data_IF_798737724589
#
_entry.id   IF_798737724589
#
_cell.length_a   1.000
_cell.length_b   1.000
_cell.length_c   1.000
_cell.angle_alpha   90.00
_cell.angle_beta   90.00
_cell.angle_gamma   90.00
#
_symmetry.space_group_name_H-M   'P 1'
#
loop_
_entity.id
_entity.type
_entity.pdbx_description
1 polymer ?
#
# COMPACT_ATOMS: atom_id res chain seq x y z
N UNK A 1 39.97 15.64 27.45
CA UNK A 1 38.29 15.43 26.77
C UNK A 1 37.74 16.45 25.85
N UNK A 2 37.91 16.16 24.64
CA UNK A 2 37.37 17.14 23.67
C UNK A 2 35.82 17.47 23.71
N UNK A 3 35.57 18.73 23.58
CA UNK A 3 33.77 18.70 23.99
C UNK A 3 32.59 18.24 22.68
N UNK A 4 31.42 17.94 23.65
CA UNK A 4 30.49 16.98 22.89
C UNK A 4 30.39 17.69 21.10
N UNK A 5 30.30 18.77 21.67
CA UNK A 5 29.75 19.57 20.12
C UNK A 5 30.72 19.23 19.11
N UNK A 6 31.99 19.24 19.43
CA UNK A 6 33.06 19.38 18.62
C UNK A 6 33.00 17.13 17.85
N UNK A 7 32.60 16.34 19.20
CA UNK A 7 32.70 15.05 18.94
C UNK A 7 31.45 14.82 17.13
N UNK A 8 30.42 15.64 18.44
CA UNK A 8 29.04 15.34 16.62
C UNK A 8 29.29 15.98 15.43
N UNK A 9 29.86 16.42 15.59
CA UNK A 9 30.86 17.64 13.85
C UNK A 9 31.40 16.71 13.33
N UNK A 10 32.40 15.54 14.46
CA UNK A 10 32.93 14.94 13.92
C UNK A 10 32.15 13.63 13.18
N UNK A 11 31.31 13.33 14.04
CA UNK A 11 29.85 12.51 13.13
C UNK A 11 29.65 12.74 12.24
N UNK A 12 29.11 14.20 12.23
CA UNK A 12 28.30 14.26 10.54
C UNK A 12 29.37 14.84 9.43
N UNK A 13 31.24 14.36 9.36
CA UNK A 13 31.68 14.44 9.08
C UNK A 13 31.81 12.79 8.26
N UNK A 14 31.49 12.00 9.03
CA UNK A 14 31.68 10.66 8.82
C UNK A 14 31.42 9.88 6.80
N UNK A 15 31.78 9.61 6.52
CA UNK A 15 31.92 9.11 4.89
C UNK A 15 30.42 8.24 4.83
N UNK A 16 30.39 7.51 6.09
CA UNK A 16 29.23 5.63 6.03
C UNK A 16 29.04 5.50 7.60
N UNK A 17 27.96 5.31 7.75
CA UNK A 17 27.60 4.50 9.00
C UNK A 17 28.44 4.17 9.67
N UNK A 18 28.99 3.16 9.12
CA UNK A 18 30.47 2.25 9.64
C UNK A 18 31.53 3.02 10.02
N UNK A 19 32.04 4.28 9.70
CA UNK A 19 32.99 5.29 10.42
C UNK A 19 32.37 5.62 11.32
N UNK A 20 31.21 5.90 11.15
CA UNK A 20 30.35 6.77 12.50
C UNK A 20 30.51 5.85 13.11
N UNK A 21 30.20 4.48 13.49
CA UNK A 21 29.98 3.65 14.55
C UNK A 21 31.36 2.77 14.88
N UNK A 22 32.32 3.45 14.34
CA UNK A 22 33.94 2.37 14.58
C UNK A 22 34.03 4.15 15.32
N UNK A 23 34.05 4.57 15.14
CA UNK A 23 33.85 6.53 15.58
C UNK A 23 33.47 6.63 17.13
N UNK A 24 32.42 5.62 17.35
CA UNK A 24 31.57 5.69 18.47
C UNK A 24 32.29 4.70 19.72
N UNK A 25 32.99 3.98 18.91
CA UNK A 25 33.29 2.78 19.58
C UNK A 25 35.30 2.97 20.25
N UNK A 26 35.66 3.73 19.67
CA UNK A 26 37.15 4.24 19.98
C UNK A 26 37.19 4.52 21.32
N UNK A 27 36.52 5.20 22.41
CA UNK A 27 36.52 5.16 23.66
C UNK A 27 35.34 5.71 24.44
N UNK A 28 34.95 5.81 25.91
CA UNK A 28 34.34 5.66 26.59
C UNK A 28 33.13 7.02 26.86
N UNK A 29 34.24 8.00 26.64
CA UNK A 29 33.82 9.48 26.36
C UNK A 29 32.82 9.84 24.70
N UNK A 30 33.37 9.25 23.95
CA UNK A 30 33.32 9.33 23.12
C UNK A 30 31.51 8.44 22.84
N UNK A 31 31.82 7.25 22.70
CA UNK A 31 30.47 6.24 23.38
C UNK A 31 29.52 6.80 24.10
N UNK A 32 29.74 7.81 25.22
CA UNK A 32 28.60 8.27 26.07
C UNK A 32 28.23 9.87 25.45
N UNK A 33 28.99 10.30 24.67
CA UNK A 33 28.21 11.73 23.59
C UNK A 33 27.53 10.84 22.49
N UNK A 34 27.78 9.90 21.80
CA UNK A 34 26.90 8.73 21.12
C UNK A 34 25.61 8.75 21.63
N UNK A 35 25.45 8.32 22.93
CA UNK A 35 24.17 7.68 23.84
C UNK A 35 23.66 9.19 23.97
N UNK A 36 24.06 9.83 24.54
CA UNK A 36 23.66 11.22 25.03
C UNK A 36 22.57 11.48 24.03
N UNK A 37 21.71 12.48 24.44
CA UNK A 37 20.02 12.74 24.10
C UNK A 37 20.08 12.57 22.67
N UNK A 38 20.30 11.43 22.61
CA UNK A 38 19.54 10.52 20.98
C UNK A 38 20.38 10.65 19.85
N UNK A 39 21.97 11.40 20.10
CA UNK A 39 22.43 11.78 18.87
C UNK A 39 23.02 10.75 17.62
N UNK A 40 23.44 9.26 18.70
CA UNK A 40 23.35 8.02 17.47
C UNK A 40 22.63 8.03 16.74
N UNK A 41 21.57 8.20 16.97
CA UNK A 41 19.95 7.89 15.93
C UNK A 41 19.85 8.82 15.39
N UNK A 42 19.87 10.31 15.36
CA UNK A 42 20.20 11.15 15.05
C UNK A 42 21.08 11.08 13.54
N UNK A 43 22.38 10.33 14.00
CA UNK A 43 23.45 10.34 12.59
C UNK A 43 23.09 9.07 11.87
N UNK A 44 22.79 8.25 12.61
CA UNK A 44 22.17 7.03 12.25
C UNK A 44 21.43 7.34 10.65
N UNK A 45 20.21 8.18 11.22
CA UNK A 45 19.16 8.47 10.20
C UNK A 45 19.17 9.31 8.94
N UNK A 46 20.57 9.97 9.51
CA UNK A 46 20.85 11.24 8.15
C UNK A 46 21.40 9.98 7.57
N UNK A 47 22.17 8.88 7.57
CA UNK A 47 22.92 7.87 6.81
C UNK A 47 21.62 7.47 6.56
N UNK A 48 21.01 6.86 6.64
CA UNK A 48 20.14 6.31 6.40
C UNK A 48 18.78 6.62 5.62
N UNK A 49 18.60 7.97 5.50
CA UNK A 49 17.76 8.69 4.55
C UNK A 49 18.85 9.15 3.11
N UNK A 50 19.86 9.13 2.62
CA UNK A 50 20.95 8.84 2.33
C UNK A 50 20.90 7.58 1.65
N UNK A 51 21.31 6.29 2.35
CA UNK A 51 21.15 5.13 1.86
C UNK A 51 20.44 4.40 1.69
N UNK A 52 19.24 4.20 2.58
CA UNK A 52 18.57 3.15 2.40
C UNK A 52 17.20 3.77 1.80
N UNK A 53 16.52 3.13 0.87
CA UNK A 53 15.19 3.43 0.18
C UNK A 53 14.43 3.76 0.98
N UNK A 54 13.51 4.84 0.67
CA UNK A 54 12.37 5.03 1.75
C UNK A 54 12.15 4.86 2.98
N UNK A 55 13.36 5.24 3.27
CA UNK A 55 13.30 5.20 4.98
C UNK A 55 12.20 5.97 5.83
N UNK A 56 12.09 6.97 5.15
CA UNK A 56 10.73 8.03 5.72
C UNK A 56 9.70 6.94 5.48
N UNK A 57 9.49 6.46 4.64
CA UNK A 57 7.87 6.01 4.39
C UNK A 57 8.23 4.34 5.42
N UNK A 58 8.81 4.06 5.38
CA UNK A 58 9.44 3.16 6.22
C UNK A 58 8.82 3.27 7.89
N UNK A 59 9.50 4.71 8.68
CA UNK A 59 9.15 5.19 9.69
C UNK A 59 8.18 5.81 9.77
N UNK A 60 6.97 6.31 8.86
CA UNK A 60 5.47 6.52 8.94
C UNK A 60 4.90 5.05 8.98
N UNK A 61 4.95 4.22 8.10
CA UNK A 61 4.24 2.78 8.26
C UNK A 61 4.66 2.40 10.18
N UNK A 62 5.94 2.51 10.23
CA UNK A 62 6.20 2.12 11.86
C UNK A 62 5.27 2.37 13.15
N UNK A 63 5.44 4.03 13.00
CA UNK A 63 4.78 5.07 13.55
C UNK A 63 3.52 4.90 13.58
N UNK A 64 2.63 4.76 12.53
CA UNK A 64 1.25 4.64 12.13
C UNK A 64 0.68 3.20 12.75
N UNK A 65 1.11 1.95 12.49
CA UNK A 65 1.55 0.95 13.04
C UNK A 65 1.35 0.47 14.40
N UNK A 66 2.40 1.52 15.33
CA UNK A 66 2.70 1.54 16.48
C UNK A 66 1.54 2.12 17.06
N UNK A 67 0.67 3.64 16.49
CA UNK A 67 -0.63 3.84 16.56
C UNK A 67 -1.83 3.15 17.14
N UNK A 68 -1.82 2.08 15.80
CA UNK A 68 -2.72 1.19 15.97
C UNK A 68 -2.64 0.24 17.65
N UNK A 69 -1.38 -0.45 17.36
CA UNK A 69 -0.97 -0.91 18.34
C UNK A 69 -1.12 -0.71 19.73
N UNK A 70 -0.61 0.82 19.85
CA UNK A 70 -0.65 0.66 21.47
C UNK A 70 -2.44 1.08 21.34
N UNK A 71 -3.19 1.42 20.89
CA UNK A 71 -4.88 1.28 20.96
C UNK A 71 -5.19 0.12 21.13
N UNK A 72 -4.76 -1.00 20.92
CA UNK A 72 -5.74 -1.78 20.39
C UNK A 72 -4.93 -3.19 21.87
N UNK A 73 -4.00 -2.84 22.37
CA UNK A 73 -3.60 -3.20 23.50
C UNK A 73 -3.82 -2.45 24.78
N UNK A 74 -4.64 -1.01 24.28
CA UNK A 74 -5.58 -0.66 25.56
C UNK A 74 -6.97 -0.97 25.16
N UNK A 75 -7.71 -2.17 24.51
CA UNK A 75 -8.61 -2.15 24.37
C UNK A 75 -9.54 -0.72 23.86
N UNK A 76 -9.29 -0.06 23.16
CA UNK A 76 -9.07 1.25 22.66
C UNK A 76 -9.20 0.70 20.79
N UNK A 77 -10.08 1.79 20.74
CA UNK A 77 -10.46 2.03 19.23
C UNK A 77 -9.41 2.75 18.38
N UNK A 78 -8.26 2.84 17.39
CA UNK A 78 -7.51 3.32 16.75
C UNK A 78 -7.87 4.65 16.53
N UNK A 79 -7.12 5.93 16.41
CA UNK A 79 -6.83 7.26 16.24
C UNK A 79 -8.38 7.25 14.57
N UNK A 80 -9.42 7.34 14.93
CA UNK A 80 -9.81 7.85 13.78
C UNK A 80 -9.90 8.66 12.57
N UNK A 81 -8.63 9.59 13.36
CA UNK A 81 -8.42 10.70 12.32
C UNK A 81 -6.50 10.90 12.71
N UNK A 82 -5.39 10.26 11.84
CA UNK A 82 -4.48 9.74 11.74
C UNK A 82 -3.40 11.17 11.17
N UNK A 83 -2.67 12.60 12.05
CA UNK A 83 -1.75 13.24 11.10
C UNK A 83 -0.59 12.31 10.40
N UNK A 84 -0.72 11.49 9.17
CA UNK A 84 0.43 11.06 8.84
C UNK A 84 1.86 11.92 8.66
N UNK A 85 0.92 13.60 8.62
CA UNK A 85 2.29 14.51 8.04
C UNK A 85 3.38 14.53 9.19
N UNK A 86 2.67 14.26 10.47
CA UNK A 86 2.83 14.59 11.74
C UNK A 86 4.09 13.62 11.93
N UNK A 87 3.90 12.13 11.50
CA UNK A 87 4.95 11.12 12.04
C UNK A 87 5.78 10.77 10.73
N UNK A 88 6.21 11.95 9.74
CA UNK A 88 7.53 12.05 9.08
C UNK A 88 8.60 12.36 9.98
N UNK A 89 9.50 11.71 9.79
CA UNK A 89 10.87 12.58 10.08
C UNK A 89 11.44 14.11 10.16
N UNK A 90 10.66 14.60 9.19
CA UNK A 90 10.57 16.26 9.13
C UNK A 90 9.98 16.82 10.52
N UNK A 91 8.77 15.80 11.57
CA UNK A 91 8.54 16.67 12.33
C UNK A 91 8.96 16.00 13.20
N UNK A 92 9.91 15.38 13.65
CA UNK A 92 10.03 14.36 14.38
C UNK A 92 11.04 13.13 14.25
N UNK A 93 12.83 13.70 15.06
CA UNK A 93 13.53 12.52 14.70
C UNK A 93 13.51 11.47 15.01
N UNK A 94 14.00 10.17 14.11
CA UNK A 94 13.58 8.66 14.78
C UNK A 94 14.26 8.60 16.34
N UNK A 95 13.94 8.44 17.31
CA UNK A 95 13.79 7.38 18.96
C UNK A 95 15.30 5.91 17.90
N UNK A 96 15.73 5.33 18.97
CA UNK A 96 16.16 4.14 19.09
C UNK A 96 15.58 3.12 18.39
N UNK A 97 14.55 3.25 19.00
CA UNK A 97 13.59 2.14 19.19
C UNK A 97 12.96 2.21 17.84
N UNK A 98 12.16 3.15 17.10
CA UNK A 98 11.80 3.72 15.62
C UNK A 98 13.21 3.39 14.68
N UNK A 99 14.02 3.29 14.63
CA UNK A 99 15.08 2.90 14.08
C UNK A 99 15.70 1.13 13.52
N UNK A 100 15.42 0.85 14.89
CA UNK A 100 15.07 -0.77 15.08
C UNK A 100 13.95 -1.68 13.99
N UNK A 101 12.51 -0.58 14.51
CA UNK A 101 11.66 -0.90 13.76
C UNK A 101 11.65 -0.83 12.11
N UNK A 102 12.20 0.67 11.51
CA UNK A 102 12.74 0.56 10.64
C UNK A 102 13.44 0.00 9.59
N UNK A 103 14.32 -0.78 10.58
CA UNK A 103 15.46 -1.57 10.31
C UNK A 103 14.51 -3.26 9.82
N UNK A 104 13.39 -3.47 10.89
CA UNK A 104 12.93 -4.39 10.75
C UNK A 104 12.07 -4.40 9.28
N UNK A 105 11.44 -3.52 9.22
CA UNK A 105 10.42 -2.93 8.19
C UNK A 105 11.47 -3.17 6.63
N UNK A 106 12.51 -3.10 6.57
CA UNK A 106 13.38 -2.95 5.45
C UNK A 106 13.92 -4.49 5.08
N UNK A 107 13.71 -4.92 6.19
CA UNK A 107 14.27 -6.76 5.98
C UNK A 107 13.00 -7.64 5.52
N UNK A 108 11.69 -6.91 6.00
CA UNK A 108 10.45 -7.28 5.77
C UNK A 108 10.19 -6.91 3.93
N UNK A 109 10.55 -5.53 3.61
CA UNK A 109 10.45 -5.29 1.95
C UNK A 109 11.47 -5.88 1.06
N UNK A 110 12.44 -6.13 1.84
CA UNK A 110 13.80 -7.45 0.74
C UNK A 110 12.95 -8.60 1.63
N UNK A 111 12.07 -9.25 2.03
CA UNK A 111 11.83 -10.68 1.86
C UNK A 111 10.90 -10.84 0.76
N UNK A 112 9.68 -9.73 0.86
CA UNK A 112 8.43 -9.49 0.21
C UNK A 112 9.18 -9.63 -1.18
N UNK A 113 10.45 -8.46 -1.68
CA UNK A 113 10.98 -8.91 -2.78
C UNK A 113 11.51 -10.16 -3.25
N UNK A 114 12.20 -10.81 -2.50
CA UNK A 114 12.57 -12.29 -2.72
C UNK A 114 11.48 -12.96 -3.23
N UNK A 115 10.28 -12.97 -2.38
CA UNK A 115 9.40 -13.73 -2.78
C UNK A 115 8.56 -13.77 -4.11
N UNK A 116 8.64 -12.14 -4.40
CA UNK A 116 7.93 -11.80 -5.37
C UNK A 116 9.18 -11.83 -6.78
N UNK A 117 10.04 -11.95 -6.99
CA UNK A 117 11.43 -12.84 -7.44
C UNK A 117 10.97 -14.11 -7.78
N UNK A 118 10.94 -15.06 -6.86
CA UNK A 118 10.73 -16.55 -7.14
C UNK A 118 9.90 -16.97 -7.04
N UNK A 119 8.48 -16.06 -6.98
CA UNK A 119 7.16 -16.53 -7.69
C UNK A 119 6.61 -16.46 -9.26
N UNK A 120 5.92 -17.38 -9.81
CA UNK A 120 5.67 -17.59 -11.27
C UNK A 120 5.10 -16.53 -11.51
N UNK A 121 5.55 -14.95 -11.38
CA UNK A 121 5.05 -13.75 -11.93
C UNK A 121 5.19 -13.35 -13.66
N UNK A 122 4.40 -12.69 -13.86
CA UNK A 122 4.36 -12.65 -15.36
C UNK A 122 5.32 -11.19 -15.72
N UNK A 123 6.16 -11.31 -16.28
CA UNK A 123 6.77 -10.72 -16.30
C UNK A 123 6.94 -9.73 -18.07
N UNK A 124 7.75 -8.28 -17.61
CA UNK A 124 7.37 -7.88 -19.60
C UNK A 124 7.88 -8.87 -20.77
N UNK A 125 7.10 -8.93 -21.49
CA UNK A 125 7.68 -9.67 -22.65
C UNK A 125 9.48 -9.49 -23.41
N UNK A 126 10.22 -8.47 -22.75
CA UNK A 126 11.01 -8.71 -22.97
C UNK A 126 12.48 -8.75 -22.18
N UNK A 127 11.73 -9.12 -21.04
CA UNK A 127 12.34 -9.73 -19.75
C UNK A 127 12.38 -11.28 -19.58
N UNK A 128 11.09 -11.73 -20.23
CA UNK A 128 10.67 -12.94 -20.24
C UNK A 128 11.72 -14.28 -20.51
N UNK A 129 12.48 -15.06 -20.07
CA UNK A 129 13.89 -15.72 -20.10
C UNK A 129 14.94 -14.96 -19.93
N UNK A 130 15.20 -13.55 -20.72
CA UNK A 130 16.28 -13.20 -20.63
C UNK A 130 17.22 -13.14 -19.84
N UNK A 131 17.29 -13.29 -18.00
CA UNK A 131 17.58 -13.42 -16.59
C UNK A 131 17.45 -15.03 -16.51
N UNK A 132 18.83 -15.91 -15.98
CA UNK A 132 18.16 -16.62 -15.25
C UNK A 132 17.16 -16.95 -13.78
N UNK A 133 17.66 -15.89 -13.47
CA UNK A 133 16.94 -15.54 -11.96
C UNK A 133 15.56 -14.86 -12.09
N UNK A 134 15.04 -14.61 -13.03
CA UNK A 134 13.78 -14.33 -13.51
C UNK A 134 13.79 -12.64 -13.50
N UNK A 135 14.70 -12.25 -13.01
CA UNK A 135 14.84 -10.74 -12.53
C UNK A 135 13.47 -9.80 -13.95
N UNK A 136 13.20 -8.72 -13.04
CA UNK A 136 12.19 -8.17 -13.84
C UNK A 136 12.57 -7.10 -14.75
N UNK A 137 13.71 -6.36 -14.56
CA UNK A 137 14.73 -5.51 -15.25
C UNK A 137 16.66 -6.12 -15.39
N UNK A 138 17.05 -4.86 -15.94
CA UNK A 138 18.83 -5.23 -16.30
C UNK A 138 19.17 -4.94 -14.92
N UNK A 139 20.62 -5.82 -14.60
CA UNK A 139 20.91 -5.51 -13.45
C UNK A 139 20.92 -4.04 -12.54
N UNK A 140 21.40 -3.51 -14.00
CA UNK A 140 21.94 -1.84 -13.51
C UNK A 140 20.50 -0.82 -12.99
N UNK A 141 19.56 -1.28 -13.06
CA UNK A 141 17.85 -0.64 -13.25
C UNK A 141 17.27 -1.34 -12.10
N UNK A 142 17.36 -2.76 -11.44
CA UNK A 142 16.75 -3.00 -10.34
C UNK A 142 17.00 -2.34 -9.61
N UNK A 143 17.61 -1.12 -8.90
CA UNK A 143 17.73 -0.53 -7.82
C UNK A 143 16.29 0.29 -7.74
N UNK A 144 16.04 0.74 -8.94
CA UNK A 144 14.67 1.84 -9.74
C UNK A 144 13.58 1.08 -8.99
N UNK A 145 13.51 -0.27 -9.54
CA UNK A 145 12.28 -1.42 -9.55
C UNK A 145 11.73 -1.66 -7.79
N UNK A 146 13.30 -2.09 -6.98
CA UNK A 146 12.95 -2.26 -6.17
C UNK A 146 12.51 -0.81 -5.61
N UNK A 147 13.21 0.27 -5.37
CA UNK A 147 12.85 1.00 -4.97
C UNK A 147 10.74 1.31 -4.75
N UNK A 148 10.61 1.03 -6.25
CA UNK A 148 8.93 1.20 -6.56
C UNK A 148 8.38 0.43 -5.85
N UNK A 149 8.83 -0.74 -5.92
CA UNK A 149 8.15 -1.69 -4.92
C UNK A 149 7.84 -1.77 -3.13
N UNK A 150 9.37 -1.15 -2.84
CA UNK A 150 9.59 -0.89 -1.55
C UNK A 150 8.29 0.17 -0.62
N UNK A 151 8.30 1.33 -2.12
CA UNK A 151 6.78 2.35 -1.25
C UNK A 151 5.87 1.66 -1.58
N UNK A 152 5.43 1.20 -2.98
CA UNK A 152 4.15 0.26 -2.76
C UNK A 152 3.79 -0.51 -0.91
N UNK A 153 4.95 -1.27 -0.70
CA UNK A 153 4.60 -2.10 0.36
C UNK A 153 4.68 -1.16 1.64
N UNK A 154 5.19 -0.11 1.51
CA UNK A 154 5.15 0.98 3.15
C UNK A 154 3.76 1.67 2.71
N UNK A 155 3.51 1.96 1.46
CA UNK A 155 2.23 2.81 1.70
C UNK A 155 1.09 2.06 1.76
N UNK A 156 1.44 1.01 1.40
CA UNK A 156 -0.04 -0.18 1.35
C UNK A 156 -0.31 -0.14 3.42
N UNK A 157 1.05 -0.42 4.11
CA UNK A 157 0.80 -0.41 5.37
C UNK A 157 0.16 0.71 6.60
N UNK A 158 0.87 2.39 5.64
CA UNK A 158 0.41 3.37 6.13
C UNK A 158 -0.79 3.19 5.99
N UNK A 159 -1.57 3.17 4.87
CA UNK A 159 -2.46 3.29 4.31
C UNK A 159 -3.76 2.15 5.68
N UNK A 160 -3.69 1.15 5.67
CA UNK A 160 -3.68 -0.48 6.23
C UNK A 160 -4.10 0.67 7.89
N UNK A 161 -2.61 1.14 8.36
CA UNK A 161 -3.06 1.91 9.89
C UNK A 161 -3.83 2.64 10.00
N UNK A 162 -3.66 3.83 8.72
CA UNK A 162 -4.19 4.82 8.63
C UNK A 162 -6.22 5.02 8.71
N UNK A 163 -6.52 3.74 7.98
CA UNK A 163 -7.94 3.33 7.53
C UNK A 163 -8.60 2.06 8.66
N UNK A 164 -7.79 1.96 9.99
CA UNK A 164 -7.60 0.97 11.07
C UNK A 164 -8.67 1.05 11.89
N UNK A 165 -8.88 2.47 12.34
CA UNK A 165 -10.01 3.22 13.42
C UNK A 165 -11.74 2.93 12.34
N UNK A 166 -11.46 3.10 11.14
CA UNK A 166 -12.95 3.16 10.48
C UNK A 166 -12.96 1.90 10.08
N UNK A 167 -12.66 0.95 9.66
CA UNK A 167 -13.12 -0.08 9.80
C UNK A 167 -12.66 -1.32 10.96
N UNK A 168 -12.07 -1.12 12.28
CA UNK A 168 -12.38 -1.81 13.29
C UNK A 168 -13.61 -1.15 13.64
N UNK A 169 -14.43 0.02 13.94
CA UNK A 169 -14.85 0.36 14.53
C UNK A 169 -16.79 -0.30 14.55
N UNK A 170 -16.97 -1.24 13.49
CA UNK A 170 -18.22 -1.96 14.24
C UNK A 170 -18.12 -2.96 14.61
N UNK A 171 -16.79 -3.76 14.96
CA UNK A 171 -16.52 -4.77 15.88
C UNK A 171 -16.50 -4.55 17.27
N UNK A 172 -15.80 -3.01 17.61
CA UNK A 172 -15.81 -2.74 18.75
C UNK A 172 -17.38 -2.03 19.39
N UNK A 173 -18.00 -1.61 18.32
CA UNK A 173 -19.37 -0.90 18.86
C UNK A 173 -20.51 -2.27 18.80
N UNK A 174 -19.89 -3.16 17.85
CA UNK A 174 -21.04 -4.53 18.35
C UNK A 174 -20.65 -5.27 19.60
N UNK A 175 -19.42 -5.32 20.27
CA UNK A 175 -18.97 -5.54 21.38
C UNK A 175 -19.99 -5.02 22.49
N UNK A 176 -19.71 -3.98 22.50
CA UNK A 176 -20.56 -2.98 23.41
C UNK A 176 -22.22 -3.34 23.48
N UNK A 177 -22.82 -3.67 22.81
CA UNK A 177 -24.02 -4.25 22.59
C UNK A 177 -24.24 -5.12 23.65
N UNK A 178 -25.37 -5.27 23.95
CA UNK A 178 -26.50 -6.43 24.73
C UNK A 178 -27.23 -8.02 24.03
N UNK A 179 -26.62 -7.72 22.76
CA UNK A 179 -27.52 -8.50 21.95
C UNK A 179 -25.90 -9.93 21.38
N UNK A 180 -26.17 -11.06 21.74
CA UNK A 180 -25.02 -12.08 21.26
C UNK A 180 -24.35 -12.11 20.27
N UNK A 181 -25.43 -12.05 18.64
CA UNK A 181 -24.73 -11.96 17.50
C UNK A 181 -24.43 -10.86 16.97
N UNK A 182 -24.30 -9.61 17.76
CA UNK A 182 -23.56 -8.08 17.83
C UNK A 182 -22.19 -8.37 18.10
N UNK A 183 -22.12 -9.38 19.44
CA UNK A 183 -20.96 -9.03 19.78
C UNK A 183 -20.02 -10.39 19.48
N UNK A 184 -20.37 -11.34 18.60
CA UNK A 184 -19.61 -11.93 17.85
C UNK A 184 -20.07 -11.73 16.05
N UNK A 185 -19.54 -9.88 16.13
CA UNK A 185 -19.78 -10.11 14.74
C UNK A 185 -18.86 -10.65 13.75
N UNK A 186 -17.44 -10.72 14.26
CA UNK A 186 -16.23 -10.64 13.18
C UNK A 186 -16.50 -13.18 12.83
N UNK A 187 -17.41 -13.50 13.27
CA UNK A 187 -17.35 -14.93 13.44
C UNK A 187 -18.59 -15.57 12.27
N UNK A 188 -19.34 -14.24 12.00
CA UNK A 188 -20.59 -14.35 11.82
C UNK A 188 -20.54 -15.25 10.27
N UNK A 189 -20.52 -16.49 10.26
CA UNK A 189 -20.63 -17.41 8.60
C UNK A 189 -21.61 -16.46 8.01
N UNK A 190 -22.62 -16.24 8.35
CA UNK A 190 -23.92 -15.73 7.44
C UNK A 190 -24.23 -14.48 7.71
N UNK A 191 -24.87 -13.23 7.46
CA UNK A 191 -25.23 -12.04 8.17
C UNK A 191 -26.62 -12.42 8.29
N UNK A 192 -27.60 -12.60 10.17
CA UNK A 192 -28.47 -11.93 10.56
C UNK A 192 -29.08 -10.78 9.83
N UNK A 193 -30.24 -10.42 9.56
CA UNK A 193 -31.23 -8.92 9.08
C UNK A 193 -30.64 -8.14 10.34
N UNK A 194 -30.60 -8.72 11.24
CA UNK A 194 -30.21 -7.44 12.85
C UNK A 194 -28.49 -7.03 12.71
N UNK A 195 -27.84 -8.15 12.14
CA UNK A 195 -26.56 -8.29 11.77
C UNK A 195 -26.14 -6.98 10.88
N UNK A 196 -26.77 -7.43 9.66
CA UNK A 196 -26.56 -6.35 8.62
C UNK A 196 -27.54 -5.00 8.51
N UNK A 197 -28.54 -4.65 9.13
CA UNK A 197 -28.96 -3.07 9.85
C UNK A 197 -27.99 -2.39 10.99
N UNK A 198 -27.41 -3.87 11.28
CA UNK A 198 -26.40 -2.75 12.33
C UNK A 198 -24.91 -2.53 11.45
N UNK A 199 -24.68 -3.19 10.71
CA UNK A 199 -23.57 -2.89 9.86
C UNK A 199 -23.47 -1.75 8.87
N UNK A 200 -24.85 -1.71 8.28
CA UNK A 200 -25.17 -0.45 6.82
C UNK A 200 -25.09 0.49 7.67
N UNK A 201 -25.03 0.80 8.86
CA UNK A 201 -24.70 2.47 9.49
C UNK A 201 -23.59 2.72 9.37
N UNK A 202 -22.57 1.93 9.47
CA UNK A 202 -21.17 1.72 9.14
C UNK A 202 -20.32 2.16 7.25
N UNK A 203 -20.04 3.61 6.70
CA UNK A 203 -19.93 3.32 5.62
C UNK A 203 -19.39 2.79 4.60
N UNK A 204 -17.81 2.01 5.81
CA UNK A 204 -16.88 1.79 5.19
C UNK A 204 -17.51 0.02 4.72
N UNK A 205 -18.49 -0.75 5.68
CA UNK A 205 -19.17 -1.69 4.85
C UNK A 205 -20.24 -1.87 4.49
N UNK A 206 -20.50 -0.05 3.85
CA UNK A 206 -22.12 0.40 2.93
C UNK A 206 -21.41 -0.27 1.40
N UNK A 207 -21.75 -1.47 0.88
CA UNK A 207 -21.63 -1.80 -0.65
C UNK A 207 -21.69 -0.41 -1.75
N UNK A 208 -22.51 0.22 -1.57
CA UNK A 208 -23.17 1.26 -2.59
C UNK A 208 -22.87 2.48 -1.60
N UNK A 209 -22.60 3.81 -1.59
CA UNK A 209 -22.06 4.68 -1.20
C UNK A 209 -21.64 5.75 -1.94
N UNK A 210 -22.19 7.32 -1.72
CA UNK A 210 -22.13 8.70 -2.48
C UNK A 210 -20.70 9.02 -1.66
N UNK A 211 -19.83 9.67 -3.07
CA UNK A 211 -18.61 10.58 -2.16
C UNK A 211 -18.31 11.57 -0.98
N UNK A 212 -19.73 11.93 -0.65
CA UNK A 212 -20.11 12.67 0.34
C UNK A 212 -20.23 12.16 1.27
N UNK A 213 -20.55 10.88 1.68
CA UNK A 213 -20.39 9.84 2.82
C UNK A 213 -19.61 9.29 3.09
N UNK A 214 -18.62 8.67 1.78
CA UNK A 214 -17.07 8.48 1.80
C UNK A 214 -15.62 9.49 2.28
N UNK A 215 -16.22 10.74 1.18
CA UNK A 215 -14.90 12.08 2.28
C UNK A 215 -14.66 12.19 3.86
N UNK A 216 -15.63 12.22 4.49
CA UNK A 216 -15.19 11.98 5.99
C UNK A 216 -14.23 10.81 6.17
N UNK A 217 -13.77 9.70 5.81
CA UNK A 217 -13.51 8.36 6.44
C UNK A 217 -12.12 8.62 5.12
N UNK A 218 -12.28 8.85 3.66
CA UNK A 218 -11.14 8.20 3.17
C UNK A 218 -9.98 9.86 2.82
N UNK A 219 -11.21 11.00 2.89
CA UNK A 219 -10.52 12.02 2.32
C UNK A 219 -8.98 12.09 3.05
N UNK A 220 -8.93 12.50 4.41
CA UNK A 220 -7.49 12.44 4.96
C UNK A 220 -6.10 11.93 4.59
N UNK A 221 -6.32 10.19 4.36
CA UNK A 221 -5.40 9.34 3.73
C UNK A 221 -5.65 9.45 2.27
N UNK A 222 -6.45 10.21 1.46
CA UNK A 222 -6.32 10.63 -0.27
C UNK A 222 -5.62 11.75 -0.26
N UNK A 223 -5.97 12.83 0.89
CA UNK A 223 -5.07 14.07 0.16
C UNK A 223 -3.47 13.72 0.75
N UNK A 224 -3.07 12.87 1.80
CA UNK A 224 -1.64 12.65 2.32
C UNK A 224 -0.97 11.75 1.24
N UNK A 225 -1.96 10.92 0.18
CA UNK A 225 -1.24 9.96 -0.60
C UNK A 225 -0.91 10.95 -1.93
N UNK A 226 -2.26 11.60 -2.60
CA UNK A 226 -1.52 12.53 -3.33
C UNK A 226 -0.71 13.65 -3.19
N UNK A 227 -0.53 14.02 -2.26
CA UNK A 227 0.78 14.55 -1.92
C UNK A 227 1.98 14.45 -1.87
N UNK A 228 2.02 13.33 -1.16
CA UNK A 228 2.93 12.52 -0.97
C UNK A 228 3.69 12.09 -2.54
N UNK A 229 2.85 11.61 -3.25
CA UNK A 229 3.32 10.93 -4.60
C UNK A 229 3.70 12.44 -5.36
N UNK A 230 2.92 13.55 -5.50
CA UNK A 230 3.31 14.44 -5.95
C UNK A 230 4.28 15.40 -5.76
N UNK A 231 5.01 14.93 -4.19
CA UNK A 231 6.00 15.53 -3.57
C UNK A 231 7.34 14.76 -4.06
N UNK A 232 7.59 13.91 -5.19
CA UNK A 232 8.30 13.53 -5.81
C UNK A 232 9.01 13.90 -7.36
N UNK A 233 9.71 14.83 -6.87
CA UNK A 233 9.82 15.87 -8.11
C UNK A 233 10.54 14.92 -9.43
N UNK A 234 11.79 13.89 -8.99
CA UNK A 234 12.30 13.38 -10.05
C UNK A 234 11.10 12.40 -10.78
N UNK A 235 10.28 11.81 -10.01
CA UNK A 235 9.22 10.91 -10.52
C UNK A 235 8.10 11.88 -11.37
N UNK A 236 7.84 12.85 -10.97
CA UNK A 236 7.30 13.66 -11.90
C UNK A 236 7.25 14.39 -13.00
N UNK A 237 9.45 14.83 -13.17
CA UNK A 237 9.78 15.05 -14.11
C UNK A 237 9.80 14.17 -15.19
N UNK A 238 10.08 12.52 -14.66
CA UNK A 238 10.48 11.57 -15.29
C UNK A 238 8.71 10.93 -16.02
N UNK A 239 8.05 11.02 -15.63
CA UNK A 239 6.44 11.48 -16.23
C UNK A 239 5.96 12.81 -17.11
N UNK A 240 6.30 13.71 -16.58
CA UNK A 240 6.10 14.66 -17.92
C UNK A 240 7.32 14.35 -19.18
N UNK A 241 8.56 14.27 -18.92
CA UNK A 241 9.62 13.37 -20.03
C UNK A 241 8.73 12.58 -20.56
N UNK A 242 8.34 11.87 -20.46
CA UNK A 242 7.67 11.03 -20.79
C UNK A 242 6.72 11.01 -21.63
N UNK A 243 5.45 11.92 -21.38
CA UNK A 243 4.81 12.67 -21.91
C UNK A 243 5.06 13.69 -23.06
N UNK A 244 6.09 14.10 -23.02
CA UNK A 244 6.77 15.06 -23.69
C UNK A 244 7.16 14.09 -24.94
N UNK A 245 8.00 13.34 -24.73
CA UNK A 245 8.63 12.28 -25.97
C UNK A 245 8.25 11.83 -26.40
N UNK A 246 6.55 10.93 -25.97
CA UNK A 246 5.57 9.80 -26.45
C UNK A 246 6.29 8.88 -25.80
N UNK A 247 6.75 8.15 -25.31
CA UNK A 247 7.51 6.74 -24.98
C UNK A 247 6.53 6.67 -23.62
N UNK A 248 7.07 4.93 -23.50
CA UNK A 248 6.14 4.29 -22.40
C UNK A 248 4.80 4.40 -22.22
N UNK A 249 4.81 4.60 -21.06
CA UNK A 249 3.51 4.76 -20.18
C UNK A 249 2.58 5.90 -20.92
N UNK A 250 3.31 6.74 -21.40
CA UNK A 250 2.62 7.91 -22.31
C UNK A 250 1.81 7.34 -23.61
N UNK A 251 2.31 6.12 -24.15
CA UNK A 251 1.74 5.38 -25.61
C UNK A 251 0.36 4.98 -25.34
N UNK A 252 -0.06 4.88 -23.84
CA UNK A 252 -1.53 3.85 -23.89
C UNK A 252 -2.49 5.38 -22.97
N UNK A 253 -2.17 6.61 -23.17
CA UNK A 253 -2.71 7.77 -23.21
C UNK A 253 -3.53 7.77 -24.84
N UNK A 254 -5.02 7.70 -24.63
CA UNK A 254 -5.77 8.38 -25.84
C UNK A 254 -5.87 9.80 -26.03
N UNK A 255 -5.20 10.25 -25.41
CA UNK A 255 -5.28 11.99 -24.78
C UNK A 255 -4.44 12.61 -25.87
N UNK A 256 -3.66 11.64 -26.90
CA UNK A 256 -2.30 11.97 -27.64
C UNK A 256 -2.71 11.93 -28.82
N UNK A 257 -3.71 11.97 -29.42
CA UNK A 257 -4.31 11.81 -30.81
C UNK A 257 -4.72 12.99 -31.33
N UNK A 258 -5.43 13.58 -32.28
CA UNK A 258 -6.29 14.64 -33.01
C UNK A 258 -7.37 14.59 -32.17
N UNK A 259 -7.67 13.73 -31.22
CA UNK A 259 -8.53 14.04 -29.99
C UNK A 259 -8.03 13.90 -28.27
N UNK A 260 -7.46 14.91 -28.40
CA UNK A 260 -6.82 14.52 -26.99
C UNK A 260 -7.90 14.49 -25.59
N UNK A 261 -8.88 15.06 -26.06
CA UNK A 261 -10.03 15.34 -25.57
C UNK A 261 -10.40 13.61 -24.66
N UNK A 262 -9.73 12.73 -24.75
CA UNK A 262 -10.38 11.45 -25.17
C UNK A 262 -10.11 10.58 -23.76
N UNK A 263 -8.82 10.96 -23.15
CA UNK A 263 -8.35 10.56 -21.75
C UNK A 263 -9.44 10.42 -20.63
N UNK A 264 -9.27 9.56 -19.85
CA UNK A 264 -10.90 9.28 -18.93
C UNK A 264 -9.87 10.12 -17.48
N UNK A 265 -8.73 10.17 -17.42
CA UNK A 265 -8.18 10.83 -16.23
C UNK A 265 -7.94 12.33 -16.33
N UNK A 266 -9.45 13.03 -15.46
CA UNK A 266 -9.26 14.00 -15.69
C UNK A 266 -9.23 14.45 -13.79
N UNK A 267 -7.59 14.91 -13.85
CA UNK A 267 -7.68 15.36 -12.63
C UNK A 267 -8.56 16.42 -11.86
N UNK A 268 -9.20 15.96 -10.54
CA UNK A 268 -9.90 17.26 -9.83
C UNK A 268 -9.05 17.52 -8.74
N UNK A 269 -7.64 17.81 -9.04
CA UNK A 269 -6.46 18.42 -7.95
C UNK A 269 -5.29 19.83 -8.84
N UNK A 270 -5.08 20.56 -8.45
CA UNK A 270 -4.01 21.38 -9.40
C UNK A 270 -2.96 20.48 -9.54
N UNK A 271 -2.31 20.35 -11.07
CA UNK A 271 -1.33 19.41 -11.66
C UNK A 271 -1.71 19.33 -12.92
N UNK A 272 -0.68 18.62 -14.06
CA UNK A 272 -0.64 18.30 -15.41
C UNK A 272 -1.48 17.08 -15.78
N UNK A 273 -1.11 17.04 -16.80
CA UNK A 273 -1.91 15.54 -17.13
C UNK A 273 -1.08 14.22 -17.01
N UNK A 274 0.39 14.38 -17.62
CA UNK A 274 0.99 13.67 -16.69
C UNK A 274 1.26 13.54 -15.23
N UNK A 275 1.22 14.39 -14.19
CA UNK A 275 0.81 14.42 -12.75
C UNK A 275 -0.34 13.33 -12.75
N UNK A 276 -1.34 13.05 -13.14
CA UNK A 276 -2.64 12.59 -13.36
C UNK A 276 -2.42 11.06 -13.76
N UNK A 277 -1.14 10.72 -14.74
CA UNK A 277 -1.04 9.45 -14.80
C UNK A 277 -0.38 9.08 -13.92
N UNK A 278 0.74 9.72 -13.24
CA UNK A 278 1.69 9.33 -12.26
C UNK A 278 1.08 8.98 -10.69
N UNK A 279 0.20 9.59 -10.81
CA UNK A 279 -1.04 9.31 -9.34
C UNK A 279 -1.69 8.45 -9.67
N UNK A 280 -2.18 8.10 -10.60
CA UNK A 280 -2.88 6.33 -11.03
C UNK A 280 -2.02 5.62 -11.02
N UNK A 281 -0.53 5.55 -11.63
CA UNK A 281 0.18 4.61 -11.66
C UNK A 281 0.72 3.93 -10.23
N UNK A 282 1.32 5.17 -9.43
CA UNK A 282 1.37 4.73 -7.91
C UNK A 282 0.34 4.66 -6.89
N UNK A 283 -1.10 4.60 -7.00
CA UNK A 283 -1.99 4.17 -6.69
C UNK A 283 -2.69 2.58 -6.75
N UNK A 284 -2.08 2.30 -8.60
CA UNK A 284 -2.30 1.02 -8.93
C UNK A 284 -1.36 0.35 -8.56
N UNK A 285 -0.38 0.58 -8.51
CA UNK A 285 0.89 -0.16 -7.88
C UNK A 285 0.59 -0.59 -6.28
N UNK A 286 0.31 0.43 -5.27
CA UNK A 286 -0.44 0.35 -4.19
C UNK A 286 -1.20 -1.00 -4.18
N UNK A 287 -2.45 -0.61 -4.81
CA UNK A 287 -3.51 -1.66 -4.91
C UNK A 287 -3.24 -3.05 -5.18
N UNK A 288 -2.07 -2.97 -6.56
CA UNK A 288 -1.76 -4.80 -6.42
C UNK A 288 -0.48 -4.87 -5.62
N UNK A 289 -0.18 -4.16 -4.83
CA UNK A 289 0.77 -4.44 -3.82
C UNK A 289 -0.27 -4.89 -2.07
N UNK A 290 -1.26 -4.60 -2.34
CA UNK A 290 -1.94 -4.90 -1.05
C UNK A 290 -2.55 -5.96 -0.99
N UNK A 291 -3.12 -6.43 -2.25
CA UNK A 291 -3.51 -7.91 -2.92
C UNK A 291 -2.07 -8.96 -2.57
N UNK A 292 -1.34 -8.81 -2.85
CA UNK A 292 -0.08 -9.93 -2.85
C UNK A 292 0.35 -9.73 -1.36
N UNK A 293 0.57 -8.70 -0.57
CA UNK A 293 1.16 -8.57 0.84
C UNK A 293 -0.20 -9.56 1.86
N UNK A 294 -1.41 -9.40 1.72
CA UNK A 294 -1.86 -9.96 2.26
C UNK A 294 -2.19 -11.65 1.92
N UNK A 295 -1.47 -12.14 1.26
CA UNK A 295 -1.22 -13.54 0.34
C UNK A 295 0.13 -14.32 1.12
N UNK A 296 1.22 -13.18 0.86
CA UNK A 296 2.42 -13.33 1.34
C UNK A 296 2.99 -13.62 2.82
N UNK A 297 2.33 -12.64 3.27
CA UNK A 297 2.27 -12.47 5.16
C UNK A 297 0.91 -13.60 5.84
N UNK A 298 0.30 -14.01 5.16
CA UNK A 298 -0.76 -15.22 5.35
C UNK A 298 -0.13 -16.30 4.91
N UNK A 299 0.67 -16.63 4.06
CA UNK A 299 1.49 -18.10 3.94
C UNK A 299 2.47 -18.48 4.27
N UNK A 300 3.01 -19.54 5.05
CA UNK A 300 4.37 -19.62 5.80
C UNK A 300 5.13 -20.05 4.93
N UNK A 301 5.80 -19.06 4.15
CA UNK A 301 6.69 -18.70 3.11
C UNK A 301 7.91 -18.97 4.34
N UNK A 302 8.95 -20.17 3.95
CA UNK A 302 10.29 -20.51 4.33
C UNK A 302 11.43 -19.97 3.44
N UNK A 303 11.84 -18.41 4.79
CA UNK A 303 12.72 -18.37 3.25
C UNK A 303 14.30 -18.32 4.33
N UNK A 304 14.29 -19.94 4.96
CA UNK A 304 15.50 -20.23 5.68
C UNK A 304 16.65 -20.82 4.16
N UNK A 305 16.01 -20.71 3.09
CA UNK A 305 17.27 -21.41 2.15
C UNK A 305 17.52 -20.88 1.28
N UNK A 306 17.50 -19.90 1.35
CA UNK A 306 17.76 -18.65 0.15
C UNK A 306 18.48 -16.92 1.00
N UNK A 307 19.67 -17.31 2.14
CA UNK A 307 20.19 -15.90 2.57
C UNK A 307 19.57 -15.12 3.20
N UNK A 308 18.03 -15.64 2.88
CA UNK A 308 17.27 -14.24 3.17
C UNK A 308 17.48 -13.68 4.45
N UNK A 309 17.77 -12.07 4.11
CA UNK A 309 17.30 -11.13 6.05
C UNK A 309 15.80 -11.03 6.63
N UNK A 310 15.98 -12.27 7.05
CA UNK A 310 14.51 -12.47 7.80
C UNK A 310 14.09 -11.28 8.71
N UNK A 311 12.92 -11.00 8.53
CA UNK A 311 12.82 -9.72 9.74
C UNK A 311 12.56 -10.08 10.93
N UNK A 312 13.17 -9.63 12.30
CA UNK A 312 13.14 -10.03 13.07
C UNK A 312 11.77 -9.66 14.39
N UNK A 313 10.59 -9.41 13.58
CA UNK A 313 9.74 -9.84 13.89
C UNK A 313 9.35 -8.63 15.26
N UNK A 314 9.88 -7.38 15.05
CA UNK A 314 9.88 -6.38 16.58
C UNK A 314 9.11 -5.46 16.18
N UNK A 315 8.87 -5.25 14.60
CA UNK A 315 8.17 -3.85 14.51
C UNK A 315 6.68 -3.84 14.09
N UNK A 316 6.03 -3.72 14.67
CA UNK A 316 4.27 -3.93 14.30
C UNK A 316 3.99 -3.76 13.00
N UNK A 317 3.04 -4.10 12.17
CA UNK A 317 2.26 -3.73 10.95
C UNK A 317 1.09 -4.00 10.84
N UNK A 318 0.62 -2.65 9.93
CA UNK A 318 -0.87 -3.13 9.76
C UNK A 318 -1.57 -3.28 8.42
N UNK A 319 -1.75 -4.83 8.12
CA UNK A 319 -1.79 -5.13 6.54
C UNK A 319 -3.11 -4.30 6.21
N UNK A 320 -3.25 -3.80 5.18
CA UNK A 320 -4.70 -3.24 4.63
C UNK A 320 -5.46 -4.45 4.50
N UNK A 321 -6.64 -4.17 4.48
CA UNK A 321 -8.05 -5.42 4.57
C UNK A 321 -7.63 -6.39 5.71
N UNK A 322 -6.78 -6.40 6.36
CA UNK A 322 -7.08 -6.50 7.68
C UNK A 322 -7.15 -5.86 9.26
N UNK A 323 -6.53 -4.58 8.72
CA UNK A 323 -6.84 -3.35 9.87
C UNK A 323 -6.53 -3.08 11.10
N UNK A 324 -5.54 -4.12 11.65
CA UNK A 324 -5.34 -4.60 12.79
C UNK A 324 -4.00 -4.78 13.05
N UNK A 325 -3.18 -3.96 14.08
CA UNK A 325 -1.66 -4.47 14.43
C UNK A 325 -1.16 -5.80 14.39
N UNK A 326 -0.22 -6.45 13.83
CA UNK A 326 0.26 -7.64 13.40
C UNK A 326 1.81 -7.66 13.74
N UNK A 327 2.02 -8.82 14.32
CA UNK A 327 4.07 -8.99 14.21
C UNK A 327 4.52 -10.30 13.27
N UNK A 328 4.97 -9.43 12.30
CA UNK A 328 5.79 -10.71 11.68
C UNK A 328 6.50 -11.80 11.76
N UNK A 329 6.11 -13.00 11.98
CA UNK A 329 7.36 -13.89 12.83
C UNK A 329 8.44 -14.02 11.31
N UNK A 330 9.86 -13.95 11.95
CA UNK A 330 10.99 -14.17 11.29
C UNK A 330 11.17 -15.78 11.68
N UNK A 331 11.31 -16.63 10.78
CA UNK A 331 11.49 -17.17 9.43
C UNK A 331 10.15 -16.89 8.40
N UNK A 332 8.95 -16.85 8.71
CA UNK A 332 7.92 -17.65 7.97
C UNK A 332 7.49 -16.43 7.51
N UNK A 333 7.28 -15.16 7.40
CA UNK A 333 6.66 -13.81 7.16
C UNK A 333 5.42 -14.40 7.22
N UNK A 334 5.07 -15.19 8.30
CA UNK A 334 3.57 -15.20 8.92
C UNK A 334 3.19 -13.83 10.08
N UNK A 335 2.22 -13.31 9.68
CA UNK A 335 2.16 -12.41 10.58
C UNK A 335 0.70 -13.15 11.77
N UNK A 336 0.88 -12.42 13.07
CA UNK A 336 0.17 -12.79 14.11
C UNK A 336 -0.06 -11.78 14.70
N UNK A 337 -1.53 -11.52 15.30
CA UNK A 337 -1.27 -10.65 16.23
C UNK A 337 -0.75 -10.78 17.22
N UNK A 338 -0.90 -9.21 18.16
CA UNK A 338 0.58 -9.52 18.61
C UNK A 338 0.19 -9.88 19.92
N UNK A 339 -1.00 -10.09 20.66
CA UNK A 339 -1.84 -10.82 21.48
C UNK A 339 -2.58 -12.16 21.29
N UNK A 340 -3.16 -12.88 22.16
CA UNK A 340 -4.05 -14.23 21.97
C UNK A 340 -5.42 -13.37 21.89
N UNK A 341 -5.54 -12.82 20.70
CA UNK A 341 -6.39 -12.22 20.60
C UNK A 341 -7.72 -13.53 19.49
N UNK A 342 -8.50 -13.21 20.22
CA UNK A 342 -9.18 -14.92 19.85
C UNK A 342 -9.96 -14.75 17.98
N UNK A 343 -9.22 -13.43 17.38
CA UNK A 343 -9.27 -13.72 15.85
C UNK A 343 -8.35 -14.77 14.97
N UNK A 344 -8.17 -15.61 15.91
CA UNK A 344 -6.52 -16.58 15.59
C UNK A 344 -7.21 -17.44 14.64
N UNK A 345 -8.20 -17.84 14.47
CA UNK A 345 -8.74 -18.99 13.56
C UNK A 345 -9.29 -18.29 12.11
N UNK A 346 -8.50 -18.15 10.96
CA UNK A 346 -8.45 -17.57 9.88
C UNK A 346 -9.91 -17.17 9.08
N UNK A 347 -11.19 -17.99 9.64
CA UNK A 347 -12.74 -17.46 9.27
C UNK A 347 -13.06 -16.27 10.22
N UNK A 348 -12.16 -16.06 11.13
CA UNK A 348 -12.41 -14.46 12.14
C UNK A 348 -11.87 -13.26 11.58
N UNK A 349 -11.11 -12.99 10.46
CA UNK A 349 -10.45 -11.76 10.36
C UNK A 349 -11.60 -11.08 9.40
N UNK A 350 -11.04 -9.74 9.88
CA UNK A 350 -11.68 -8.91 9.39
C UNK A 350 -11.74 -8.55 7.55
N UNK A 351 -10.83 -8.95 7.30
CA UNK A 351 -10.78 -9.36 5.15
C UNK A 351 -11.86 -10.42 5.03
N UNK A 352 -11.96 -11.45 5.81
CA UNK A 352 -12.90 -12.74 5.26
C UNK A 352 -13.86 -12.14 6.04
N UNK A 353 -14.42 -11.00 6.80
CA UNK A 353 -15.69 -10.75 6.95
C UNK A 353 -16.06 -9.64 5.87
N UNK A 354 -15.17 -8.89 5.28
CA UNK A 354 -15.55 -8.00 4.23
C UNK A 354 -15.55 -8.43 3.13
N UNK A 355 -15.03 -9.91 2.77
CA UNK A 355 -15.14 -10.78 1.60
C UNK A 355 -17.08 -11.34 1.60
N UNK A 356 -17.19 -11.78 2.71
CA UNK A 356 -18.38 -12.42 3.14
C UNK A 356 -19.51 -11.49 2.70
N UNK A 357 -19.43 -9.96 3.30
CA UNK A 357 -20.17 -9.35 3.19
C UNK A 357 -20.13 -8.36 1.73
N UNK A 358 -19.53 -8.49 1.02
CA UNK A 358 -19.63 -8.47 -0.45
C UNK A 358 -20.35 -9.37 -0.89
N UNK A 359 -19.71 -10.82 -1.10
CA UNK A 359 -20.78 -11.99 -1.94
C UNK A 359 -21.45 -12.68 -0.81
N UNK A 360 -22.04 -12.10 0.38
CA UNK A 360 -23.06 -13.18 0.69
C UNK A 360 -24.00 -12.32 1.17
N UNK A 361 -23.85 -10.95 1.70
CA UNK A 361 -24.93 -10.36 2.63
C UNK A 361 -26.42 -9.71 1.83
N UNK A 362 -26.57 -10.18 0.71
CA UNK A 362 -27.90 -9.81 -0.08
C UNK A 362 -27.44 -7.94 -0.20
N UNK A 363 -26.78 -7.20 0.17
CA UNK A 363 -26.64 -5.48 -0.04
C UNK A 363 -26.25 -5.59 -1.66
N UNK A 364 -26.84 -4.76 -2.14
CA UNK A 364 -26.74 -4.14 -3.52
C UNK A 364 -25.39 -4.37 -3.71
N UNK A 365 -24.48 -5.45 -4.65
CA UNK A 365 -22.88 -4.78 -4.63
C UNK A 365 -22.96 -4.45 -6.52
N UNK A 366 -24.13 -3.38 -6.33
CA UNK A 366 -24.13 -3.33 -7.46
C UNK A 366 -25.00 -1.84 -7.34
N UNK A 367 -24.12 -0.60 -8.59
CA UNK A 367 -24.89 0.58 -8.63
C UNK A 367 -26.00 0.23 -9.49
N UNK A 368 -26.28 1.31 -9.74
CA UNK A 368 -27.74 1.26 -10.72
C UNK A 368 -27.74 0.55 -12.13
N UNK A 369 -28.31 -0.05 -12.80
CA UNK A 369 -28.19 -1.06 -14.19
C UNK A 369 -27.06 -2.27 -13.99
N UNK A 370 -26.89 -2.85 -13.16
CA UNK A 370 -26.40 -4.28 -12.75
C UNK A 370 -25.06 -3.65 -12.89
N UNK A 371 -24.51 -2.51 -12.69
CA UNK A 371 -22.95 -1.76 -12.82
C UNK A 371 -21.99 -2.66 -11.44
N UNK A 372 -21.17 -3.39 -10.81
CA UNK A 372 -20.32 -4.13 -10.48
C UNK A 372 -20.03 -3.10 -9.19
N UNK A 373 -20.10 -2.96 -8.08
CA UNK A 373 -18.73 -2.46 -7.29
C UNK A 373 -17.79 -3.19 -6.26
N UNK A 374 -16.55 -2.05 -6.09
CA UNK A 374 -15.54 -2.93 -5.65
C UNK A 374 -15.79 -3.60 -4.41
N UNK A 375 -14.77 -4.40 -4.51
CA UNK A 375 -14.90 -5.13 -2.94
C UNK A 375 -14.76 -4.03 -1.57
N UNK A 376 -15.19 -4.52 -0.32
CA UNK A 376 -15.07 -3.51 0.48
C UNK A 376 -13.98 -3.04 1.19
N UNK A 377 -12.90 -4.04 0.67
CA UNK A 377 -11.45 -3.61 1.12
C UNK A 377 -11.02 -2.34 0.34
N UNK A 378 -11.50 -2.95 -1.44
CA UNK A 378 -10.93 -2.05 -2.21
C UNK A 378 -11.99 -0.90 -2.28
N UNK A 379 -12.63 -0.58 -1.35
CA UNK A 379 -13.08 0.88 -1.10
C UNK A 379 -12.23 2.19 -1.17
N UNK A 380 -11.70 1.92 -0.92
CA UNK A 380 -10.63 3.40 -0.46
C UNK A 380 -9.83 3.87 -1.71
N UNK A 381 -10.02 2.59 -2.44
CA UNK A 381 -9.04 3.05 -4.18
C UNK A 381 -10.23 3.51 -4.83
N UNK A 382 -11.17 3.01 -5.19
CA UNK A 382 -12.49 3.59 -5.58
C UNK A 382 -12.62 4.65 -5.37
N UNK A 383 -12.73 5.00 -4.16
CA UNK A 383 -13.42 6.41 -3.66
C UNK A 383 -12.16 7.01 -4.61
N UNK A 384 -10.74 7.33 -4.28
CA UNK A 384 -9.57 8.02 -4.45
C UNK A 384 -9.93 7.93 -6.35
N UNK A 385 -10.38 7.16 -6.75
CA UNK A 385 -10.45 7.37 -8.30
C UNK A 385 -11.47 8.08 -8.63
N UNK A 386 -12.38 7.77 -8.10
CA UNK A 386 -13.71 8.99 -8.51
C UNK A 386 -13.51 10.19 -8.00
N UNK A 387 -13.03 10.52 -6.74
CA UNK A 387 -12.96 11.87 -6.18
C UNK A 387 -11.84 12.42 -7.18
N UNK A 388 -11.11 12.30 -7.28
CA UNK A 388 -9.46 12.37 -7.80
C UNK A 388 -9.30 12.52 -9.46
N UNK A 389 -10.09 12.06 -10.00
CA UNK A 389 -9.95 11.61 -11.78
C UNK A 389 -11.55 11.51 -12.00
N UNK A 390 -12.31 11.69 -11.48
CA UNK A 390 -13.79 10.79 -12.32
C UNK A 390 -14.16 9.45 -13.44
N UNK A 391 -12.90 8.44 -12.66
CA UNK A 391 -12.64 7.40 -12.93
C UNK A 391 -13.02 6.07 -11.61
N UNK A 392 -12.97 4.53 -11.62
CA UNK A 392 -13.58 3.44 -11.06
C UNK A 392 -13.00 2.42 -12.00
N UNK A 393 -12.89 1.56 -10.92
CA UNK A 393 -12.18 0.02 -11.78
C UNK A 393 -13.43 0.08 -13.38
N UNK A 394 -12.90 -0.68 -14.05
CA UNK A 394 -13.62 -1.48 -15.14
C UNK A 394 -14.34 -2.27 -14.86
N UNK A 395 -16.04 -2.62 -15.25
CA UNK A 395 -16.69 -3.20 -15.20
C UNK A 395 -16.24 -4.12 -15.41
N UNK A 396 -16.64 -5.29 -14.24
CA UNK A 396 -15.95 -6.69 -14.34
C UNK A 396 -14.90 -7.41 -14.11
N UNK A 397 -13.98 -5.94 -13.21
CA UNK A 397 -12.58 -6.35 -13.14
C UNK A 397 -12.84 -7.48 -12.13
N UNK A 398 -13.70 -7.27 -10.93
CA UNK A 398 -13.76 -8.04 -9.92
C UNK A 398 -14.52 -9.27 -10.01
N UNK A 399 -15.05 -9.93 -11.27
CA UNK A 399 -16.06 -10.33 -11.97
C UNK A 399 -15.18 -11.97 -11.31
N UNK A 400 -15.84 -12.80 -10.77
CA UNK A 400 -15.05 -14.55 -10.95
C UNK A 400 -15.75 -14.92 -12.22
N UNK A 401 -15.44 -15.17 -13.70
CA UNK A 401 -16.25 -16.06 -14.09
C UNK A 401 -16.21 -17.12 -14.12
N UNK A 402 -17.35 -18.00 -13.55
CA UNK A 402 -17.53 -19.45 -13.36
C UNK A 402 -17.58 -20.11 -14.76
N UNK A 403 -18.37 -19.27 -15.69
CA UNK A 403 -18.62 -19.87 -16.73
C UNK A 403 -17.71 -20.21 -17.72
N UNK A 404 -17.47 -21.88 -18.22
CA UNK A 404 -16.27 -22.13 -19.36
C UNK A 404 -15.32 -22.89 -18.86
N UNK A 405 -14.98 -23.03 -17.59
CA UNK A 405 -13.52 -23.76 -17.19
C UNK A 405 -11.73 -23.20 -17.45
N UNK A 406 -12.20 -21.73 -17.96
CA UNK A 406 -10.88 -20.80 -17.98
C UNK A 406 -10.58 -20.06 -16.99
N UNK A 407 -9.89 -20.58 -15.68
CA UNK A 407 -10.12 -19.78 -14.56
C UNK A 407 -9.75 -18.57 -14.31
N UNK A 408 -9.53 -17.40 -14.96
CA UNK A 408 -8.46 -16.23 -15.09
C UNK A 408 -9.21 -15.02 -15.19
N UNK A 409 -9.83 -14.63 -14.35
CA UNK A 409 -10.63 -13.52 -14.05
C UNK A 409 -9.49 -12.04 -13.99
N UNK A 410 -9.98 -10.99 -14.39
CA UNK A 410 -9.31 -10.13 -14.95
C UNK A 410 -8.35 -9.75 -13.52
N UNK A 411 -8.96 -10.01 -12.45
CA UNK A 411 -8.24 -9.45 -11.33
C UNK A 411 -7.24 -10.56 -11.30
N UNK A 412 -7.78 -11.34 -11.70
CA UNK A 412 -6.32 -12.78 -11.27
C UNK A 412 -5.39 -12.54 -11.78
N UNK A 413 -5.88 -11.85 -13.22
CA UNK A 413 -4.00 -11.78 -13.77
C UNK A 413 -3.73 -10.49 -13.88
N UNK A 414 -4.40 -9.33 -13.07
CA UNK A 414 -3.65 -8.30 -13.11
C UNK A 414 -2.98 -8.95 -11.26
N UNK A 415 -2.96 -9.24 -10.60
CA UNK A 415 -2.75 -9.86 -9.38
C UNK A 415 -1.35 -11.14 -9.56
N UNK A 416 -1.15 -11.26 -10.83
CA UNK A 416 -0.32 -12.21 -11.45
C UNK A 416 1.20 -11.76 -11.74
N UNK A 417 0.99 -10.15 -12.19
CA UNK A 417 2.10 -9.65 -13.06
C UNK A 417 2.71 -8.53 -12.30
N UNK A 418 4.17 -8.73 -12.76
CA UNK A 418 5.04 -7.57 -12.26
C UNK A 418 5.26 -6.13 -13.35
N UNK A 419 4.66 -6.67 -14.70
CA UNK A 419 4.79 -5.56 -15.50
C UNK A 419 4.36 -3.74 -15.02
N UNK A 420 3.50 -3.90 -13.41
CA UNK A 420 3.25 -3.02 -13.59
C UNK A 420 4.30 -2.16 -12.46
N UNK A 421 5.10 -2.43 -12.44
CA UNK A 421 6.52 -2.00 -11.44
C UNK A 421 7.75 -2.10 -12.50
N UNK A 422 7.72 -2.66 -13.68
CA UNK A 422 8.67 -2.73 -14.82
C UNK A 422 9.14 -0.90 -15.39
N UNK A 423 9.82 -0.85 -15.80
CA UNK A 423 10.03 0.65 -16.26
C UNK A 423 10.01 0.57 -17.58
N UNK A 424 9.14 1.76 -18.10
CA UNK A 424 8.26 2.10 -19.40
C UNK A 424 9.42 2.70 -20.42
N UNK A 425 10.75 3.28 -20.29
CA UNK A 425 11.54 3.79 -20.96
C UNK A 425 12.00 3.06 -22.07
N UNK A 426 12.21 1.50 -21.62
CA UNK A 426 12.72 0.84 -22.54
C UNK A 426 12.20 0.53 -23.78
N UNK A 427 12.55 1.18 -25.25
CA UNK A 427 11.98 1.20 -26.67
C UNK A 427 12.00 -0.36 -26.82
N UNK A 428 10.52 -0.69 -27.07
CA UNK A 428 9.78 -1.93 -28.00
C UNK A 428 9.02 -2.79 -26.90
N UNK A 429 9.45 -2.07 -25.50
CA UNK A 429 8.46 -2.49 -24.49
C UNK A 429 6.88 -2.21 -24.82
N UNK A 430 6.31 -2.97 -25.68
CA UNK A 430 5.28 -2.66 -26.22
C UNK A 430 4.30 -3.48 -25.21
N UNK A 431 2.86 -1.84 -24.49
CA UNK A 431 1.64 -2.34 -23.86
C UNK A 431 0.98 -3.17 -25.17
N UNK A 432 0.53 -4.36 -25.01
CA UNK A 432 -0.26 -5.15 -25.23
C UNK A 432 -1.78 -4.31 -24.85
N UNK A 433 -2.70 -3.72 -25.67
CA UNK A 433 -3.46 -2.76 -25.54
C UNK A 433 -4.21 -3.29 -26.54
N UNK A 434 -4.47 -4.53 -26.41
CA UNK A 434 -5.54 -5.29 -27.44
C UNK A 434 -7.05 -4.90 -26.70
N UNK A 435 -7.72 -3.86 -26.93
CA UNK A 435 -8.75 -3.55 -26.49
C UNK A 435 -9.94 -4.05 -25.99
N UNK A 436 -10.48 -5.45 -26.82
CA UNK A 436 -11.36 -6.07 -26.99
C UNK A 436 -10.80 -7.62 -25.94
N UNK A 437 -9.79 -7.94 -25.47
CA UNK A 437 -9.49 -8.83 -23.97
C UNK A 437 -8.76 -8.53 -22.72
N UNK A 438 -9.53 -8.16 -22.01
CA UNK A 438 -8.51 -7.26 -20.66
C UNK A 438 -7.63 -8.86 -19.87
N UNK A 439 -8.02 -9.99 -19.88
CA UNK A 439 -7.17 -11.10 -19.24
C UNK A 439 -5.96 -10.93 -20.12
N UNK A 440 -5.52 -10.41 -21.12
CA UNK A 440 -4.35 -10.23 -21.59
C UNK A 440 -3.52 -9.10 -22.14
N UNK A 441 -4.17 -8.05 -20.81
CA UNK A 441 -3.09 -6.73 -20.69
C UNK A 441 -2.31 -6.69 -20.06
N UNK A 442 -1.30 -5.98 -20.25
CA UNK A 442 0.36 -5.86 -19.59
C UNK A 442 0.48 -5.20 -18.58
N UNK A 443 -0.99 -4.71 -18.39
CA UNK A 443 -1.05 -3.51 -16.90
C UNK A 443 0.25 -2.48 -16.88
N UNK A 444 0.18 -1.83 -17.85
CA UNK A 444 1.69 -1.64 -17.82
C UNK A 444 1.59 0.20 -17.03
N UNK A 445 0.62 0.70 -16.97
CA UNK A 445 -0.13 1.96 -16.78
C UNK A 445 -1.12 2.10 -15.79
N UNK A 446 -1.76 0.93 -15.36
CA UNK A 446 -2.73 0.51 -14.23
C UNK A 446 -3.90 1.26 -14.71
N UNK A 447 -3.87 2.29 -15.46
CA UNK A 447 -4.99 3.08 -16.89
C UNK A 447 -6.20 1.95 -17.56
N UNK A 448 -5.65 0.95 -17.68
CA UNK A 448 -6.12 -0.13 -18.63
C UNK A 448 -7.42 -0.73 -17.62
N UNK A 449 -7.53 -0.73 -16.15
CA UNK A 449 -8.07 -1.76 -15.51
C UNK A 449 -9.39 -0.54 -14.87
N UNK A 450 -9.26 0.58 -15.86
CA UNK A 450 -10.04 1.69 -15.12
C UNK A 450 -11.41 2.35 -16.41
N UNK A 451 -12.29 2.91 -15.97
CA UNK A 451 -13.27 3.54 -16.93
C UNK A 451 -13.86 5.02 -16.27
N UNK A 452 -14.17 5.81 -17.06
CA UNK A 452 -15.05 6.74 -16.45
C UNK A 452 -16.22 6.23 -15.79
N UNK A 453 -16.26 7.26 -14.36
CA UNK A 453 -17.61 6.92 -13.58
C UNK A 453 -18.37 7.43 -14.29
N UNK A 454 -19.60 7.09 -13.98
CA UNK A 454 -21.27 7.56 -14.56
C UNK A 454 -21.19 9.00 -13.99
N UNK A 455 -21.78 10.09 -15.33
CA UNK A 455 -21.85 11.79 -14.87
C UNK A 455 -22.78 11.66 -13.17
N UNK A 456 -23.48 10.82 -13.18
CA UNK A 456 -24.45 10.72 -12.04
C UNK A 456 -23.86 10.80 -10.35
N UNK A 457 -22.78 10.02 -10.67
CA UNK A 457 -21.27 9.76 -9.50
C UNK A 457 -20.66 11.03 -9.56
N UNK A 458 -21.00 12.04 -10.32
CA UNK A 458 -20.05 13.29 -9.99
C UNK A 458 -20.59 14.79 -9.69
N UNK A 459 -21.79 14.61 -9.32
CA UNK A 459 -22.56 15.84 -8.96
C UNK A 459 -23.24 16.13 -7.52
N UNK A 460 -22.70 14.82 -7.02
CA UNK A 460 -23.04 15.44 -5.32
C UNK A 460 -21.94 16.53 -4.89
N UNK A 461 -22.22 17.52 -5.78
CA UNK A 461 -20.58 18.47 -4.75
C UNK A 461 -21.68 19.85 -5.08
N UNK A 462 -23.13 20.27 -4.84
CA UNK A 462 -23.57 21.61 -4.69
C UNK A 462 -24.52 21.72 -3.79
N UNK A 463 -23.80 22.48 -2.53
CA UNK A 463 -25.10 23.52 -1.67
C UNK A 463 -24.27 23.72 -0.97
#
# INVERSE_FOLDING_TARGET
MGPPELILRIFEHCSCLQDAWALALTCRHISDVWRASNAGARIVWRFWLRDLPCADEALIAARAAQLVLDAEERDELPPKTMNLHELSSRKSLPSTSELNAVWDLQRLARSIECVLLSDDLILPKDMQGKHPDRAPEDPERMLEWRKGVWIAIYRSLISGAALAAAYQEPLFEGKKTNIPELQSLADAATFSETQLSFINKFTVFQTVTSLEQETPIFAPLGQWLLKSILSESDARHAMAQRFEMRYGRSTTCPGQGPNASDCPLRPAFHGSHSDAHLVVWELIKMFWMQERLSWIVGTDYDLTEDNAITPNGKAPIVLFGYFAAMKVKGPCLSASPPTDSPLEDGSGSLNSLLHRLHEDSGQPNRYEQGLEVAPLHAKFFEYFLRRYFGVRFHRGFFDYEEEAGNRDSTHSSFTQTLTLFSHDDIKGRSTSCLADAMPYVDFMSGSEILEPANPVDRWSTSA
#
